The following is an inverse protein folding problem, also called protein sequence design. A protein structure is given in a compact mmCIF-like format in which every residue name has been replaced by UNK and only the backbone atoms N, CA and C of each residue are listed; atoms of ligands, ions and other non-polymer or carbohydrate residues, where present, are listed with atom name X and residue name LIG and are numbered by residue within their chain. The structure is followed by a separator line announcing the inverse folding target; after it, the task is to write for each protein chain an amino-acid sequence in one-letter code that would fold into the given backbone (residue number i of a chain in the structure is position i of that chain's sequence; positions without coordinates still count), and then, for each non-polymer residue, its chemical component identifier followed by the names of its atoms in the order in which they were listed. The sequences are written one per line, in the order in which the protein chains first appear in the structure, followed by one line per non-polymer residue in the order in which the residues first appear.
data_IF_103998752311
#
_entry.id   IF_103998752311
#
_cell.length_a   1.000
_cell.length_b   1.000
_cell.length_c   1.000
_cell.angle_alpha   90.00
_cell.angle_beta   90.00
_cell.angle_gamma   90.00
#
_symmetry.space_group_name_H-M   'P 1'
#
loop_
_entity.id
_entity.type
_entity.pdbx_description
1 polymer ?
#
# COMPACT_ATOMS: atom_id res chain seq x y z
N UNK A 1 -31.42 -2.19 -2.51
CA UNK A 1 -30.82 -2.49 -3.54
C UNK A 1 -31.44 -3.08 -4.56
N UNK A 2 -31.81 -1.43 -5.45
CA UNK A 2 -32.35 -1.60 -6.86
C UNK A 2 -32.39 -0.32 -7.90
N UNK A 3 -30.75 0.43 -7.33
CA UNK A 3 -30.28 1.15 -8.14
C UNK A 3 -28.92 1.29 -8.75
N UNK A 4 -29.18 1.40 -10.24
CA UNK A 4 -27.88 0.75 -10.90
C UNK A 4 -26.90 2.29 -10.89
N UNK A 5 -25.89 1.42 -10.59
CA UNK A 5 -24.60 2.39 -9.89
C UNK A 5 -24.48 3.37 -10.90
N UNK A 6 -24.39 4.95 -11.07
CA UNK A 6 -23.80 5.23 -11.68
C UNK A 6 -22.46 4.70 -12.30
N UNK A 7 -21.97 5.04 -13.52
CA UNK A 7 -20.88 4.76 -14.47
C UNK A 7 -19.55 5.70 -13.66
N UNK A 8 -19.92 6.81 -13.36
CA UNK A 8 -18.85 7.31 -12.60
C UNK A 8 -18.20 6.74 -11.71
N UNK A 9 -18.83 6.56 -10.62
CA UNK A 9 -18.85 5.57 -9.53
C UNK A 9 -17.68 4.05 -9.72
N UNK A 10 -18.29 4.07 -10.86
CA UNK A 10 -17.72 2.45 -11.10
C UNK A 10 -16.34 2.86 -11.99
N UNK A 11 -16.05 3.96 -12.61
CA UNK A 11 -15.13 4.37 -12.98
C UNK A 11 -14.05 4.61 -11.63
N UNK A 12 -14.88 5.42 -11.14
CA UNK A 12 -13.54 6.23 -9.81
C UNK A 12 -12.92 4.71 -9.13
N UNK A 13 -13.93 3.75 -8.73
CA UNK A 13 -13.76 2.63 -7.75
C UNK A 13 -12.03 1.86 -8.40
N UNK A 14 -12.66 1.21 -10.33
CA UNK A 14 -11.97 1.17 -10.60
C UNK A 14 -10.58 1.75 -11.35
N UNK A 15 -10.71 3.10 -11.05
CA UNK A 15 -9.34 3.91 -11.18
C UNK A 15 -8.42 3.70 -9.64
N UNK A 16 -9.16 3.65 -8.30
CA UNK A 16 -8.53 3.52 -7.41
C UNK A 16 -8.16 2.01 -7.12
N UNK A 17 -8.86 1.11 -7.33
CA UNK A 17 -7.98 -0.29 -7.73
C UNK A 17 -7.10 -0.23 -8.23
N UNK A 18 -7.04 -0.13 -9.55
CA UNK A 18 -5.67 -0.30 -10.39
C UNK A 18 -4.43 0.80 -9.58
N UNK A 19 -4.48 1.99 -8.91
CA UNK A 19 -3.39 2.57 -8.35
C UNK A 19 -3.13 1.80 -7.55
N UNK A 20 -3.96 1.32 -6.16
CA UNK A 20 -3.29 0.81 -5.16
C UNK A 20 -2.81 -0.85 -5.75
N UNK A 21 -3.22 -1.15 -6.53
CA UNK A 21 -2.22 -2.37 -7.09
C UNK A 21 -0.94 -1.96 -7.77
N UNK A 22 -0.77 -1.09 -8.57
CA UNK A 22 0.41 -0.52 -8.66
C UNK A 22 1.14 -0.08 -7.20
N UNK A 23 1.04 0.80 -6.46
CA UNK A 23 1.66 0.79 -5.72
C UNK A 23 2.10 -0.52 -4.78
N UNK A 24 0.68 -0.85 -4.53
CA UNK A 24 1.31 -2.76 -3.98
C UNK A 24 2.58 -3.16 -4.38
N UNK A 25 2.42 -3.14 -5.69
CA UNK A 25 3.42 -4.11 -6.62
C UNK A 25 4.54 -3.55 -6.79
N UNK A 26 4.85 -2.11 -6.79
CA UNK A 26 6.19 -1.19 -6.71
C UNK A 26 6.89 -1.13 -5.48
N UNK A 27 5.87 -1.25 -4.33
CA UNK A 27 6.53 -1.29 -2.69
C UNK A 27 7.10 -2.81 -2.09
N UNK A 28 6.48 -4.14 -3.23
CA UNK A 28 6.88 -5.11 -2.92
C UNK A 28 8.29 -5.24 -3.47
N UNK A 29 8.12 -5.16 -4.56
CA UNK A 29 10.03 -4.79 -5.38
C UNK A 29 11.07 -4.92 -4.43
N UNK A 30 10.62 -3.77 -3.34
CA UNK A 30 12.22 -2.97 -2.09
C UNK A 30 12.65 -4.10 -1.10
N UNK A 31 11.74 -4.98 -0.44
CA UNK A 31 12.01 -5.89 0.28
C UNK A 31 12.25 -6.89 -0.05
N UNK A 32 11.97 -7.49 -1.68
CA UNK A 32 12.51 -8.45 -2.20
C UNK A 32 13.95 -8.20 -2.80
N UNK A 33 14.48 -7.20 -3.12
CA UNK A 33 15.62 -6.30 -3.54
C UNK A 33 16.76 -6.42 -2.17
N UNK A 34 15.90 -6.48 -1.18
CA UNK A 34 17.22 -7.25 -0.20
C UNK A 34 16.91 -8.21 0.55
N UNK A 35 16.53 -9.64 -0.59
CA UNK A 35 16.67 -10.96 -0.02
C UNK A 35 16.04 -11.41 0.83
N UNK A 36 14.69 -10.35 1.38
CA UNK A 36 13.67 -10.70 1.77
C UNK A 36 12.83 -12.10 1.06
N UNK A 37 12.16 -12.92 1.92
CA UNK A 37 11.23 -14.06 1.35
C UNK A 37 9.92 -13.17 0.58
N UNK A 38 9.65 -13.80 -0.43
CA UNK A 38 8.19 -13.45 -0.92
C UNK A 38 6.94 -13.43 -0.88
N UNK A 39 6.79 -14.08 0.71
CA UNK A 39 5.40 -14.28 1.69
C UNK A 39 6.17 -13.07 2.50
N UNK A 40 6.39 -12.92 3.17
CA UNK A 40 7.19 -12.31 3.88
C UNK A 40 6.99 -10.62 3.58
N UNK A 41 7.74 -10.51 2.25
CA UNK A 41 8.06 -9.32 1.48
C UNK A 41 6.47 -8.61 1.61
N UNK A 42 5.80 -9.31 0.61
CA UNK A 42 4.46 -9.47 -0.34
C UNK A 42 3.40 -8.61 1.18
N UNK A 43 3.59 -9.75 2.07
CA UNK A 43 2.41 -9.72 3.31
C UNK A 43 2.56 -8.36 4.11
N UNK A 44 4.10 -8.33 4.52
CA UNK A 44 4.08 -6.63 5.14
C UNK A 44 4.05 -5.91 4.21
N UNK A 45 3.82 -5.89 3.39
CA UNK A 45 3.08 -4.66 2.55
C UNK A 45 1.97 -4.82 1.99
N UNK A 46 0.92 -5.73 2.41
CA UNK A 46 -0.33 -5.76 2.00
C UNK A 46 -1.07 -5.35 3.72
N UNK A 47 -0.13 -5.69 4.81
CA UNK A 47 -0.71 -5.01 5.78
C UNK A 47 -0.53 -3.90 6.39
N UNK A 48 0.93 -3.17 5.65
CA UNK A 48 0.83 -2.10 5.91
C UNK A 48 0.35 -0.86 5.13
N UNK A 49 -0.30 -1.31 3.89
CA UNK A 49 -1.25 -0.76 3.45
C UNK A 49 -2.67 -0.90 3.60
N UNK A 50 -3.15 -1.94 4.35
CA UNK A 50 -4.31 -1.68 4.88
C UNK A 50 -4.16 -1.52 6.35
N UNK A 51 -2.97 -0.93 6.46
CA UNK A 51 -3.18 -0.53 8.43
C UNK A 51 -3.24 -1.38 9.49
N UNK A 52 -2.85 -2.83 8.91
CA UNK A 52 -2.93 -3.73 9.81
C UNK A 52 -1.94 -3.73 10.90
N UNK A 53 -0.93 -4.01 10.66
CA UNK A 53 0.42 -4.00 11.38
C UNK A 53 0.96 -5.50 11.27
N UNK A 54 -0.01 -6.66 11.58
CA UNK A 54 1.25 -7.81 11.50
C UNK A 54 0.76 -8.61 10.33
N UNK A 55 1.84 -8.74 9.71
CA UNK A 55 2.32 -9.52 8.30
C UNK A 55 2.14 -11.31 8.52
N UNK A 56 2.62 -11.90 7.15
CA UNK A 56 2.43 -13.44 7.75
C UNK A 56 4.02 -13.44 7.71
N UNK A 57 4.48 -15.22 8.34
CA UNK A 57 5.65 -15.42 8.54
C UNK A 57 6.86 -14.71 9.24
N UNK A 58 7.76 -14.21 8.94
CA UNK A 58 8.52 -12.99 9.69
C UNK A 58 8.10 -11.68 10.17
N UNK A 59 7.25 -11.63 9.60
CA UNK A 59 6.55 -10.25 10.05
C UNK A 59 5.02 -10.77 10.51
N UNK A 60 4.77 -11.99 11.36
CA UNK A 60 3.73 -11.94 11.74
C UNK A 60 3.84 -11.59 13.30
N UNK A 61 2.57 -12.19 13.94
CA UNK A 61 2.40 -11.74 15.48
C UNK A 61 3.29 -12.58 15.94
N UNK A 62 3.89 -13.43 15.57
CA UNK A 62 5.10 -13.48 16.81
C UNK A 62 6.19 -13.53 16.54
N UNK A 63 6.57 -12.54 15.29
CA UNK A 63 7.50 -11.77 14.83
C UNK A 63 7.24 -10.50 15.28
N UNK A 64 8.95 -9.81 14.26
CA UNK A 64 8.40 -8.51 14.67
C UNK A 64 9.47 -7.41 13.41
N UNK A 65 9.31 -6.28 13.49
CA UNK A 65 9.88 -6.15 12.03
C UNK A 65 11.41 -5.34 12.39
N UNK A 66 12.16 -5.61 13.31
CA UNK A 66 13.03 -5.42 13.81
C UNK A 66 14.50 -5.74 13.19
N UNK A 67 14.33 -6.92 12.49
CA UNK A 67 15.25 -7.79 11.86
C UNK A 67 15.51 -7.26 10.46
N UNK A 68 14.42 -6.51 9.85
CA UNK A 68 14.33 -6.20 8.83
C UNK A 68 14.87 -4.58 8.45
N UNK A 69 16.02 -4.43 7.31
CA UNK A 69 17.13 -3.56 7.29
C UNK A 69 16.39 -2.43 7.34
N UNK A 70 17.32 -0.88 7.85
CA UNK A 70 16.58 -0.02 7.97
C UNK A 70 16.05 0.86 6.73
N UNK A 71 16.67 0.85 5.21
CA UNK A 71 15.58 1.04 4.57
C UNK A 71 14.21 0.35 3.84
N UNK A 72 14.24 -0.39 4.29
CA UNK A 72 12.98 -1.29 3.50
C UNK A 72 12.21 -0.99 4.89
N UNK A 73 12.44 -0.37 6.33
CA UNK A 73 11.99 -0.34 7.56
C UNK A 73 11.08 1.48 7.28
N UNK A 74 11.88 2.06 7.23
CA UNK A 74 11.32 3.56 6.10
C UNK A 74 10.20 3.38 5.60
N UNK A 75 10.59 2.89 4.56
CA UNK A 75 9.95 2.25 3.18
C UNK A 75 8.30 1.95 3.86
N UNK A 76 8.50 1.07 4.49
CA UNK A 76 6.74 0.23 5.26
C UNK A 76 6.44 1.20 5.69
N UNK A 77 7.34 2.20 6.47
CA UNK A 77 6.63 3.60 7.65
C UNK A 77 6.22 4.39 6.83
N UNK A 78 6.64 4.80 5.29
CA UNK A 78 5.58 5.38 4.57
C UNK A 78 4.69 4.93 3.99
N UNK A 79 4.75 3.54 3.64
CA UNK A 79 3.83 3.29 3.00
C UNK A 79 1.88 2.77 3.99
N UNK A 80 2.57 2.76 5.67
CA UNK A 80 1.76 2.53 6.24
C UNK A 80 0.98 4.53 6.45
N UNK A 81 2.06 5.58 6.41
CA UNK A 81 1.06 6.45 6.11
C UNK A 81 0.42 6.84 5.36
N UNK A 82 1.02 6.24 3.94
CA UNK A 82 -0.09 6.13 2.52
C UNK A 82 -1.50 5.10 2.74
N UNK A 83 -1.18 4.22 3.21
CA UNK A 83 -2.38 3.24 3.64
C UNK A 83 -3.65 4.21 4.60
N UNK A 84 -3.10 4.75 5.50
CA UNK A 84 -3.92 5.84 6.79
C UNK A 84 -4.49 7.14 5.66
N UNK A 85 -3.38 7.73 4.56
CA UNK A 85 -4.14 8.22 3.76
C UNK A 85 -4.81 8.28 2.88
N UNK A 86 -6.05 7.50 2.80
CA UNK A 86 -6.72 7.08 1.09
C UNK A 86 -5.97 7.46 0.27
N UNK A 87 -6.01 6.38 -0.41
CA UNK A 87 -5.34 6.06 -1.89
C UNK A 87 -5.65 7.40 -2.87
N UNK A 88 -6.82 8.02 -2.69
CA UNK A 88 -7.42 9.41 -3.87
C UNK A 88 -6.81 10.25 -3.07
N UNK A 89 -6.67 10.34 -1.51
CA UNK A 89 -5.92 11.42 -1.56
C UNK A 89 -3.97 11.63 -1.60
N UNK A 90 -3.53 10.33 -1.69
CA UNK A 90 -1.84 10.39 -2.25
C UNK A 90 -1.91 10.61 -3.89
N UNK A 91 -2.88 9.99 -4.79
CA UNK A 91 -3.17 10.33 -6.07
C UNK A 91 -3.72 12.14 -6.61
N UNK A 92 -4.53 12.93 -5.31
CA UNK A 92 -4.62 13.53 -5.63
C UNK A 92 -3.00 14.55 -5.18
N UNK A 93 -2.54 14.25 -4.24
CA UNK A 93 -1.01 14.88 -3.79
C UNK A 93 0.01 15.10 -4.64
N UNK A 94 -0.11 13.64 -5.40
CA UNK A 94 0.50 13.67 -6.75
C UNK A 94 0.68 14.47 -8.40
N UNK A 95 -1.29 14.84 -8.44
CA UNK A 95 -1.69 15.56 -9.47
C UNK A 95 -0.93 16.59 -9.10
N UNK A 96 -0.47 17.67 -9.95
CA UNK A 96 -0.16 18.96 -9.88
C UNK A 96 -1.44 19.75 -10.52
N UNK A 97 -2.00 19.21 -11.22
CA UNK A 97 -3.53 20.08 -10.98
C UNK A 97 -4.11 20.40 -9.91
N UNK A 98 -3.72 19.77 -8.81
CA UNK A 98 -4.56 19.47 -7.57
C UNK A 98 -3.95 20.81 -6.85
N UNK A 99 -2.40 21.43 -6.84
CA UNK A 99 -1.96 22.15 -6.59
C UNK A 99 -1.98 22.78 -7.34
N UNK A 100 -2.49 23.06 -8.74
CA UNK A 100 -2.97 24.49 -9.39
C UNK A 100 -4.52 24.86 -9.06
N UNK A 101 -4.56 25.81 -7.84
CA UNK A 101 -6.09 26.42 -7.44
C UNK A 101 -7.12 25.70 -6.68
#
# INVERSE_FOLDING_TARGET
GNKVVPSDVLDGVSNLFLVSVVIFSGCTLIPLAFNIDFVTSTTAVVSCLSNMGPGLELVGPAANYGWMPAPVKIMLGICMIIGRLEFFTVLVLFLPLAWRK
#
